data_IF_272864172981
#
_entry.id   IF_272864172981
#
_cell.length_a   1.000
_cell.length_b   1.000
_cell.length_c   1.000
_cell.angle_alpha   90.00
_cell.angle_beta   90.00
_cell.angle_gamma   90.00
#
_symmetry.space_group_name_H-M   'P 1'
#
loop_
_entity.id
_entity.type
_entity.pdbx_description
1 polymer ?
#
# COMPACT_ATOMS: atom_id res chain seq x y z
N UNK A 1 3.08 11.58 3.66
CA UNK A 1 3.99 10.76 2.65
C UNK A 1 3.66 9.42 2.74
N UNK A 2 3.96 8.40 1.64
CA UNK A 2 3.58 6.55 1.89
C UNK A 2 5.14 6.30 1.25
N UNK A 3 5.02 5.07 1.18
CA UNK A 3 6.14 4.23 0.60
C UNK A 3 5.64 2.69 0.83
N UNK A 4 6.33 1.75 0.24
CA UNK A 4 6.02 0.56 -0.18
C UNK A 4 7.91 -0.53 0.21
N UNK A 5 7.52 -1.56 1.33
CA UNK A 5 8.72 -2.09 1.64
C UNK A 5 8.65 -3.15 1.16
N UNK A 6 9.72 -4.34 1.33
CA UNK A 6 9.67 -6.17 0.76
C UNK A 6 8.85 -6.21 1.96
N UNK A 7 7.92 -7.15 1.98
CA UNK A 7 7.07 -7.70 2.55
C UNK A 7 7.62 -8.98 3.49
N UNK A 8 8.46 -10.06 2.52
CA UNK A 8 9.50 -10.74 3.40
C UNK A 8 10.52 -10.94 2.25
N UNK A 9 12.08 -11.20 3.05
CA UNK A 9 13.09 -11.24 2.32
C UNK A 9 13.27 -12.28 1.52
N UNK A 10 12.47 -13.69 1.93
CA UNK A 10 12.44 -15.07 1.06
C UNK A 10 12.47 -14.27 -0.85
N UNK A 11 13.05 -14.90 -1.57
CA UNK A 11 12.81 -14.72 -2.99
C UNK A 11 11.48 -15.24 -3.25
N UNK A 12 10.50 -16.18 -2.88
CA UNK A 12 9.18 -16.49 -3.31
C UNK A 12 8.12 -15.12 -2.77
N UNK A 13 8.27 -14.45 -2.01
CA UNK A 13 7.80 -13.34 -1.79
C UNK A 13 8.23 -11.70 -2.04
N UNK A 14 9.03 -12.00 -3.32
CA UNK A 14 9.82 -10.69 -3.95
C UNK A 14 8.56 -9.55 -4.94
N UNK A 15 8.05 -10.29 -4.98
CA UNK A 15 6.52 -9.74 -5.72
C UNK A 15 5.38 -9.21 -5.30
N UNK A 16 5.78 -9.40 -3.62
CA UNK A 16 5.03 -8.67 -2.69
C UNK A 16 5.29 -7.08 -1.95
N UNK A 17 4.72 -6.66 -1.32
CA UNK A 17 5.35 -5.27 -0.80
C UNK A 17 4.17 -4.90 0.32
N UNK A 18 4.70 -4.45 1.41
CA UNK A 18 3.96 -4.23 2.30
C UNK A 18 4.10 -2.19 2.28
N UNK A 19 3.00 -1.52 2.69
CA UNK A 19 3.06 -0.15 2.71
C UNK A 19 2.36 0.15 3.54
N UNK A 20 2.88 1.56 3.78
CA UNK A 20 2.80 2.26 5.11
C UNK A 20 2.45 4.11 4.41
N UNK A 21 1.60 4.42 5.14
CA UNK A 21 0.65 5.61 4.76
C UNK A 21 0.70 6.71 6.03
N UNK A 22 1.20 8.20 5.79
CA UNK A 22 0.89 8.94 7.01
C UNK A 22 0.59 9.89 6.28
N UNK A 23 -0.30 10.87 6.74
CA UNK A 23 -0.71 12.01 6.40
C UNK A 23 -0.78 13.28 7.38
N UNK A 24 -0.34 14.46 7.84
CA UNK A 24 -0.48 15.18 8.78
C UNK A 24 -1.82 15.52 9.03
N UNK A 25 -2.15 15.60 10.47
CA UNK A 25 -3.16 15.71 11.33
C UNK A 25 -4.27 16.59 10.32
N UNK A 26 -3.52 17.97 10.15
CA UNK A 26 -4.36 18.77 9.75
C UNK A 26 -4.86 19.11 8.05
N UNK A 27 -4.31 18.23 7.52
CA UNK A 27 -4.20 17.71 6.55
C UNK A 27 -5.31 16.51 6.09
N UNK A 28 -5.79 15.90 7.14
CA UNK A 28 -6.62 15.02 7.28
C UNK A 28 -8.11 15.62 6.52
N UNK A 29 -8.74 14.66 5.32
CA UNK A 29 -9.79 14.88 5.00
C UNK A 29 -9.66 15.88 3.16
N UNK A 30 -8.30 16.04 2.67
CA UNK A 30 -8.29 16.05 1.57
C UNK A 30 -7.79 14.88 0.52
N UNK A 31 -8.36 14.09 0.63
CA UNK A 31 -7.75 13.04 -0.42
C UNK A 31 -6.27 12.76 -0.85
N UNK A 32 -5.54 13.35 0.42
CA UNK A 32 -4.09 12.74 0.33
C UNK A 32 -3.89 11.73 -0.03
N UNK A 33 -4.31 10.66 1.25
CA UNK A 33 -4.06 9.68 1.63
C UNK A 33 -4.51 8.42 0.41
N UNK A 34 -6.11 8.92 -0.77
CA UNK A 34 -6.27 8.18 -1.52
C UNK A 34 -5.06 8.37 -3.01
N UNK A 35 -4.69 10.02 -2.84
CA UNK A 35 -3.78 9.78 -3.94
C UNK A 35 -2.77 9.27 -3.81
N UNK A 36 -1.91 9.58 -2.45
CA UNK A 36 -0.77 8.69 -2.84
C UNK A 36 -0.56 7.20 -2.91
N UNK A 37 -1.93 6.34 -2.68
CA UNK A 37 -2.07 5.10 -3.28
C UNK A 37 -2.24 4.70 -4.50
N UNK A 38 -3.27 6.01 -4.84
CA UNK A 38 -3.41 5.90 -6.46
C UNK A 38 -2.54 5.97 -7.17
N UNK A 39 -1.07 6.89 -6.16
CA UNK A 39 0.20 6.70 -7.72
C UNK A 39 1.23 5.53 -7.21
N UNK A 40 0.66 4.91 -5.79
CA UNK A 40 1.81 3.67 -5.42
C UNK A 40 1.23 2.35 -6.65
N UNK A 41 0.15 2.20 -6.25
CA UNK A 41 -0.93 1.20 -7.26
C UNK A 41 -0.61 1.08 -8.57
N UNK A 42 0.04 2.06 -9.41
CA UNK A 42 0.51 2.28 -10.67
C UNK A 42 1.94 2.19 -10.84
N UNK A 43 2.63 2.45 -10.04
CA UNK A 43 4.12 2.53 -9.78
C UNK A 43 5.05 1.06 -9.62
N UNK A 44 4.03 1.28 -8.65
CA UNK A 44 4.18 -0.48 -8.17
C UNK A 44 3.82 -1.89 -9.24
N UNK A 45 2.62 -1.65 -10.30
CA UNK A 45 2.36 -2.80 -11.13
C UNK A 45 3.35 -2.19 -11.89
N UNK A 46 4.22 -1.22 -12.51
CA UNK A 46 4.73 -0.75 -13.54
C UNK A 46 6.20 -1.23 -13.01
N UNK A 47 6.61 -1.63 -11.70
CA UNK A 47 7.61 -2.18 -11.42
C UNK A 47 7.42 -3.50 -11.28
N UNK A 48 6.56 -4.35 -11.75
CA UNK A 48 5.86 -5.92 -11.80
C UNK A 48 5.87 -6.18 -10.65
N UNK A 49 5.29 -5.71 -9.26
CA UNK A 49 4.58 -6.02 -8.17
C UNK A 49 3.21 -6.79 -8.38
N UNK A 50 2.65 -7.90 -7.97
CA UNK A 50 1.80 -8.42 -7.45
C UNK A 50 0.71 -7.78 -6.39
N UNK A 51 1.46 -7.96 -5.31
CA UNK A 51 0.42 -7.71 -4.21
C UNK A 51 0.83 -6.98 -3.58
N UNK A 52 0.39 -5.93 -2.46
CA UNK A 52 0.47 -5.22 -1.41
C UNK A 52 -0.31 -5.62 0.11
N UNK A 53 0.19 -5.51 0.78
CA UNK A 53 -0.06 -5.87 2.16
C UNK A 53 -0.39 -4.62 3.08
N UNK A 54 -0.84 -4.48 3.65
CA UNK A 54 -1.12 -3.05 5.23
C UNK A 54 -1.08 -4.08 6.62
N UNK A 55 -0.57 -4.14 7.55
CA UNK A 55 -0.83 -4.16 9.08
C UNK A 55 -1.35 -2.92 9.40
N UNK A 56 -2.77 -3.42 10.34
CA UNK A 56 -3.46 -2.33 10.98
C UNK A 56 -3.63 -2.57 11.83
N UNK A 57 -3.02 -1.92 13.42
CA UNK A 57 -3.26 -2.32 14.45
C UNK A 57 -4.52 -2.21 15.30
N UNK A 58 -5.31 -2.76 15.90
CA UNK A 58 -6.82 -2.60 16.26
C UNK A 58 -6.57 -2.36 17.77
N UNK A 59 -7.67 -1.58 17.89
CA UNK A 59 -8.64 -1.11 16.83
C UNK A 59 -8.67 0.59 16.34
N UNK A 60 -8.37 0.23 14.91
CA UNK A 60 -8.50 1.17 13.72
C UNK A 60 -9.89 1.16 12.95
N UNK A 61 -11.23 0.85 13.38
CA UNK A 61 -11.83 1.13 12.07
C UNK A 61 -12.02 2.41 11.19
N UNK A 62 -11.25 3.30 11.93
CA UNK A 62 -11.34 4.22 10.40
C UNK A 62 -10.25 4.08 9.36
N UNK A 63 -8.79 3.45 9.37
CA UNK A 63 -7.86 2.60 8.48
C UNK A 63 -8.47 1.13 8.02
N UNK A 64 -9.01 0.75 8.59
CA UNK A 64 -10.03 -0.79 8.15
C UNK A 64 -10.84 -0.04 7.19
N UNK A 65 -11.99 1.00 6.89
CA UNK A 65 -12.91 1.48 6.26
C UNK A 65 -11.76 2.11 5.33
N UNK A 66 -10.73 3.28 5.29
CA UNK A 66 -9.72 3.39 4.43
C UNK A 66 -9.22 2.40 3.54
N UNK A 67 -8.89 1.66 3.74
CA UNK A 67 -8.08 0.57 3.00
C UNK A 67 -9.40 0.00 2.32
N UNK A 68 -10.66 -0.66 3.00
CA UNK A 68 -11.39 -1.49 2.41
C UNK A 68 -11.93 -0.53 0.94
N UNK A 69 -12.23 0.95 0.90
CA UNK A 69 -12.13 1.62 0.40
C UNK A 69 -11.23 1.74 -0.89
N UNK A 70 -10.41 1.39 -0.60
CA UNK A 70 -9.35 1.72 -1.50
C UNK A 70 -8.73 0.36 -2.55
N UNK A 71 -9.91 -1.19 -1.67
CA UNK A 71 -9.77 -2.13 -2.33
C UNK A 71 -9.00 -3.56 -1.77
N UNK A 72 -8.77 -2.73 -0.80
CA UNK A 72 -8.47 -4.14 -0.22
C UNK A 72 -8.93 -5.21 0.73
N UNK A 73 -8.88 -6.32 1.08
CA UNK A 73 -9.90 -7.40 1.29
C UNK A 73 -9.32 -7.80 2.58
N UNK A 74 -9.51 -8.41 3.54
CA UNK A 74 -8.91 -8.97 5.13
C UNK A 74 -8.24 -10.30 4.71
N UNK A 75 -7.29 -10.24 5.06
CA UNK A 75 -6.41 -11.73 5.03
C UNK A 75 -5.94 -12.39 6.28
N UNK A 76 -6.08 -11.85 7.22
CA UNK A 76 -5.73 -12.35 8.30
C UNK A 76 -5.72 -11.53 9.77
N UNK A 77 -5.20 -12.15 10.98
CA UNK A 77 -5.23 -10.97 11.98
C UNK A 77 -4.05 -12.00 12.96
N UNK A 78 -3.31 -11.12 13.60
CA UNK A 78 -2.24 -11.79 14.39
C UNK A 78 -2.86 -11.30 15.71
N UNK A 79 -3.20 -12.68 16.68
CA UNK A 79 -3.55 -11.90 18.21
C UNK A 79 -2.58 -11.66 19.08
N UNK A 80 -2.87 -10.42 19.77
CA UNK A 80 -2.07 -9.71 20.68
C UNK A 80 -0.50 -9.94 20.34
N UNK A 81 -0.01 -10.05 18.66
CA UNK A 81 0.97 -9.33 18.54
C UNK A 81 2.11 -8.32 18.88
N UNK A 82 1.47 -7.41 19.48
CA UNK A 82 2.26 -6.06 19.29
C UNK A 82 1.64 -5.34 20.61
N UNK A 83 2.89 -5.18 21.21
CA UNK A 83 2.58 -4.68 23.38
C UNK A 83 2.33 -2.73 22.93
N UNK A 84 1.47 -2.19 22.93
CA UNK A 84 1.48 -0.76 22.75
C UNK A 84 0.10 0.09 23.53
N UNK A 85 0.22 1.12 24.34
CA UNK A 85 -0.12 1.82 25.10
C UNK A 85 -0.43 1.21 26.28
N UNK A 86 0.11 0.29 26.74
CA UNK A 86 0.15 -1.02 28.10
C UNK A 86 -1.04 -1.57 27.83
N UNK A 87 -1.00 -2.15 26.64
CA UNK A 87 -2.27 -3.21 26.36
C UNK A 87 -1.19 -4.38 24.97
N UNK A 88 -1.68 -5.03 24.84
CA UNK A 88 -1.35 -5.99 23.95
C UNK A 88 -2.85 -5.70 22.65
N UNK A 89 -2.09 -6.23 21.86
CA UNK A 89 -2.92 -5.63 21.17
C UNK A 89 -2.86 -6.39 19.20
N UNK A 90 -4.09 -7.00 18.42
CA UNK A 90 -4.22 -7.45 17.25
C UNK A 90 -3.52 -6.59 16.00
N UNK A 91 -2.65 -7.37 15.32
CA UNK A 91 -2.71 -6.70 14.33
C UNK A 91 -3.65 -7.38 13.05
N UNK A 92 -4.27 -6.66 12.08
CA UNK A 92 -5.34 -6.78 11.13
C UNK A 92 -4.24 -7.02 9.63
N UNK A 93 -4.37 -7.85 9.24
CA UNK A 93 -4.07 -8.22 7.95
C UNK A 93 -4.67 -7.81 6.55
N UNK A 94 -4.28 -6.57 5.65
CA UNK A 94 -5.42 -6.63 4.71
C UNK A 94 -4.76 -6.37 3.28
N UNK A 95 -4.95 -7.28 2.37
CA UNK A 95 -4.42 -7.43 1.03
C UNK A 95 -5.08 -6.56 0.11
N UNK A 96 -4.21 -6.02 -1.23
CA UNK A 96 -4.60 -5.86 -2.20
C UNK A 96 -3.65 -6.35 -3.84
N UNK A 97 -4.23 -7.21 -4.65
CA UNK A 97 -3.65 -7.57 -5.85
C UNK A 97 -3.75 -6.59 -6.77
N UNK A 98 -2.20 -6.06 -6.85
CA UNK A 98 -2.28 -5.51 -8.69
C UNK A 98 -2.62 -5.56 -9.98
N UNK A 99 -2.90 -6.51 -9.98
CA UNK A 99 -2.87 -7.82 -11.05
C UNK A 99 -3.06 -8.94 -11.19
N UNK A 100 -3.54 -9.66 -12.14
CA UNK A 100 -3.79 -11.18 -11.86
C UNK A 100 -2.85 -11.98 -12.03
N UNK A 101 -3.21 -13.03 -11.38
CA UNK A 101 -1.83 -13.57 -10.88
C UNK A 101 -2.18 -14.89 -11.81
N UNK A 102 -1.43 -14.75 -13.32
CA UNK A 102 -1.42 -15.75 -14.07
C UNK A 102 -0.14 -15.96 -14.75
N UNK A 103 0.47 -17.42 -14.72
CA UNK A 103 1.45 -17.21 -15.28
C UNK A 103 2.37 -16.85 -14.20
N UNK A 104 3.63 -17.10 -14.48
CA UNK A 104 4.49 -16.83 -14.14
C UNK A 104 5.26 -15.31 -13.76
N UNK A 105 5.82 -14.52 -13.05
CA UNK A 105 5.87 -13.19 -12.49
C UNK A 105 7.32 -13.10 -13.50
N UNK A 106 7.31 -11.78 -13.85
CA UNK A 106 8.68 -11.48 -14.53
C UNK A 106 9.23 -10.55 -13.44
N UNK A 107 10.91 -10.58 -13.38
CA UNK A 107 12.02 -10.15 -12.15
C UNK A 107 11.07 -8.47 -12.42
N UNK A 108 11.20 -8.07 -10.70
CA UNK A 108 10.22 -6.87 -10.46
C UNK A 108 11.78 -5.79 -10.63
N UNK A 109 11.31 -4.55 -11.54
CA UNK A 109 12.45 -3.47 -11.70
C UNK A 109 12.46 -1.90 -10.88
N UNK A 110 13.81 -2.06 -10.53
CA UNK A 110 13.70 -0.92 -9.28
C UNK A 110 13.08 0.08 -10.45
N UNK A 111 12.61 1.33 -9.07
CA UNK A 111 12.02 2.64 -9.30
C UNK A 111 13.25 3.76 -10.57
N UNK A 112 14.54 3.65 -9.88
CA UNK A 112 14.94 4.52 -10.71
C UNK A 112 15.17 4.28 -12.13
N UNK A 113 14.56 2.97 -12.71
CA UNK A 113 14.55 2.45 -13.74
C UNK A 113 13.60 2.90 -14.89
N UNK A 114 12.38 3.17 -13.85
CA UNK A 114 11.35 3.31 -14.33
C UNK A 114 10.96 5.00 -14.72
N UNK A 115 11.36 6.00 -13.53
CA UNK A 115 11.21 7.04 -13.21
C UNK A 115 10.86 8.07 -14.27
N UNK A 116 11.45 8.35 -15.15
CA UNK A 116 11.65 8.79 -16.49
C UNK A 116 10.53 8.74 -17.33
N UNK A 117 9.63 7.35 -17.41
CA UNK A 117 8.81 6.85 -18.12
C UNK A 117 7.45 7.93 -17.63
N UNK A 118 6.95 8.49 -19.12
CA UNK A 118 5.86 9.08 -19.14
C UNK A 118 4.50 8.56 -18.51
N UNK A 119 4.26 7.38 -18.37
CA UNK A 119 3.86 7.11 -17.80
C UNK A 119 3.58 7.11 -16.34
N UNK A 120 4.58 7.23 -15.23
CA UNK A 120 5.19 7.44 -14.32
C UNK A 120 4.75 9.02 -14.32
N UNK A 121 4.91 10.17 -14.93
CA UNK A 121 4.84 10.77 -14.69
C UNK A 121 2.80 11.43 -15.03
N UNK A 122 2.58 10.87 -15.87
CA UNK A 122 1.10 10.50 -15.89
C UNK A 122 0.20 10.02 -14.39
N UNK A 123 0.79 9.06 -14.07
CA UNK A 123 0.47 8.45 -13.02
C UNK A 123 0.29 9.29 -11.44
N UNK A 124 1.48 10.53 -11.60
CA UNK A 124 1.95 11.29 -10.27
C UNK A 124 0.44 12.45 -10.66
N UNK A 125 0.93 12.73 -11.99
CA UNK A 125 -0.13 14.35 -12.14
C UNK A 125 -1.63 13.98 -11.63
N UNK A 126 -2.19 12.35 -12.22
CA UNK A 126 -3.48 11.87 -12.18
C UNK A 126 -3.89 11.77 -10.54
N UNK A 127 -2.89 11.71 -9.61
CA UNK A 127 -3.17 11.59 -7.92
C UNK A 127 -3.15 13.03 -7.62
N UNK A 128 -2.20 13.91 -8.21
CA UNK A 128 -2.50 15.26 -7.59
C UNK A 128 -3.78 15.54 -8.11
N UNK A 129 -4.48 15.38 -8.89
CA UNK A 129 -5.98 15.75 -9.66
C UNK A 129 -7.01 15.22 -8.41
N UNK A 130 -6.56 14.19 -7.62
CA UNK A 130 -7.37 13.33 -6.57
C UNK A 130 -7.60 14.40 -5.20
N UNK A 131 -6.36 15.28 -5.24
CA UNK A 131 -6.26 15.96 -3.98
C UNK A 131 -7.06 17.41 -3.70
N UNK A 132 -8.28 17.80 -2.80
CA UNK A 132 -9.12 18.86 -2.44
C UNK A 132 -8.11 19.34 -0.94
N UNK A 133 -8.34 20.59 -1.60
CA UNK A 133 -8.15 21.39 -0.31
C UNK A 133 -9.48 22.16 0.35
#
# INVERSE_FOLDING_TARGET
>A
YGYAAPHRTRAAYQWSVETSIYVAQEQHRHGIAGAIYAALFELLAMQGYYNIYVGITSPNERSMKFHKAMGFIISGAYQESMYKFGQWRDVLWMGKSLRPHDGAPQPTVPFPEIKDSPLVTRALNQAVEKIHF
#
